data_IF_334592754356
#
_entry.id   IF_334592754356
#
_cell.length_a   1.000
_cell.length_b   1.000
_cell.length_c   1.000
_cell.angle_alpha   90.00
_cell.angle_beta   90.00
_cell.angle_gamma   90.00
#
_symmetry.space_group_name_H-M   'P 1'
#
loop_
_entity.id
_entity.type
_entity.pdbx_description
1 polymer ?
#
# COMPACT_ATOMS: atom_id res chain seq x y z
N UNK A 1 -5.05 14.73 10.90
CA UNK A 1 -4.09 13.42 10.48
C UNK A 1 -3.31 12.45 11.21
N UNK A 2 -3.15 11.45 11.58
CA UNK A 2 -3.11 10.31 11.61
C UNK A 2 -1.01 10.34 12.35
N UNK A 3 -0.33 9.38 13.06
CA UNK A 3 0.70 8.95 13.26
C UNK A 3 1.00 7.68 14.10
N UNK A 4 0.93 6.63 13.50
CA UNK A 4 1.34 5.10 14.49
C UNK A 4 2.90 5.50 14.12
N UNK A 5 3.18 5.31 15.89
CA UNK A 5 4.45 5.67 17.14
C UNK A 5 4.65 4.28 17.19
N UNK A 6 5.94 3.86 16.23
CA UNK A 6 6.75 2.63 16.75
C UNK A 6 7.39 2.03 17.86
N UNK A 7 7.66 3.37 18.52
CA UNK A 7 8.21 3.21 19.91
C UNK A 7 7.27 2.72 21.17
N UNK A 8 6.05 2.92 21.08
CA UNK A 8 5.51 2.79 22.42
C UNK A 8 3.93 1.90 21.86
N UNK A 9 4.01 1.82 20.06
CA UNK A 9 2.70 0.73 18.95
C UNK A 9 1.65 1.67 19.61
N UNK A 10 1.42 2.97 19.66
CA UNK A 10 0.07 3.70 19.89
C UNK A 10 -0.09 4.54 18.41
N UNK A 11 -1.05 4.87 18.03
CA UNK A 11 -1.88 6.06 17.33
C UNK A 11 -1.66 7.32 17.95
N UNK A 12 -1.55 8.32 17.02
CA UNK A 12 -1.44 9.58 17.74
C UNK A 12 -2.92 10.40 16.49
N UNK A 13 -3.71 11.42 17.14
CA UNK A 13 -4.39 11.89 16.27
C UNK A 13 -4.25 13.58 16.34
N UNK A 14 -3.92 14.33 15.49
CA UNK A 14 -3.63 15.55 15.57
C UNK A 14 -4.73 16.75 16.57
N UNK A 15 -6.15 16.22 15.71
CA UNK A 15 -7.41 16.52 15.88
C UNK A 15 -8.59 15.45 16.29
N UNK A 16 -9.81 15.73 16.98
CA UNK A 16 -10.47 14.99 16.81
C UNK A 16 -11.61 14.79 15.37
N UNK A 17 -11.38 15.71 14.28
CA UNK A 17 -11.46 15.42 13.16
C UNK A 17 -10.60 14.12 12.46
N UNK A 18 -9.53 14.69 12.77
CA UNK A 18 -8.63 13.24 12.03
C UNK A 18 -9.06 11.75 12.87
N UNK A 19 -9.95 11.79 13.79
CA UNK A 19 -10.19 10.55 14.00
C UNK A 19 -11.37 9.69 13.49
N UNK A 20 -10.88 9.30 11.74
CA UNK A 20 -11.76 8.60 11.03
C UNK A 20 -11.74 7.52 10.29
N UNK A 21 -12.31 6.85 9.88
CA UNK A 21 -12.10 5.43 9.26
C UNK A 21 -10.90 5.41 8.11
N UNK A 22 -10.50 6.31 7.10
CA UNK A 22 -9.37 6.23 6.36
C UNK A 22 -8.35 6.43 7.12
N UNK A 23 -8.26 7.40 7.93
CA UNK A 23 -6.61 7.54 8.97
C UNK A 23 -6.71 6.70 9.94
N UNK A 24 -7.59 5.70 10.43
CA UNK A 24 -7.02 4.98 11.37
C UNK A 24 -6.79 3.63 10.12
N UNK A 25 -7.41 3.51 9.14
CA UNK A 25 -7.17 2.57 8.51
C UNK A 25 -5.47 2.82 8.33
N UNK A 26 -4.97 3.72 7.48
CA UNK A 26 -3.81 3.97 7.20
C UNK A 26 -2.60 3.87 8.69
N UNK A 27 -2.81 4.17 9.42
CA UNK A 27 -2.53 3.89 10.98
C UNK A 27 -2.19 2.33 11.35
N UNK A 28 -2.81 2.01 11.02
CA UNK A 28 -2.97 0.57 11.20
C UNK A 28 -2.59 -0.26 10.13
N UNK A 29 -2.39 0.09 9.01
CA UNK A 29 -1.01 -0.83 7.64
C UNK A 29 0.08 -0.34 8.79
N UNK A 30 -0.15 0.40 8.81
CA UNK A 30 1.82 0.79 9.36
C UNK A 30 2.34 0.27 10.69
N UNK A 31 0.57 -0.15 11.47
CA UNK A 31 1.29 -0.62 12.62
C UNK A 31 1.41 -2.68 12.61
N UNK A 32 1.01 -2.74 11.17
CA UNK A 32 0.84 -4.61 10.68
C UNK A 32 2.24 -4.37 9.92
N UNK A 33 2.58 -3.18 9.41
CA UNK A 33 3.83 -3.35 8.60
C UNK A 33 5.38 -3.27 9.81
N UNK A 34 4.50 -2.72 10.84
CA UNK A 34 6.06 -2.69 12.35
C UNK A 34 6.00 -4.27 12.67
N UNK A 35 5.00 -4.75 12.64
CA UNK A 35 4.71 -6.05 13.07
C UNK A 35 5.52 -7.26 12.06
N UNK A 36 5.28 -6.96 10.87
CA UNK A 36 5.75 -7.96 9.80
C UNK A 36 7.58 -7.79 9.64
N UNK A 37 8.00 -6.47 9.83
CA UNK A 37 9.15 -5.66 9.25
C UNK A 37 10.13 -5.95 10.28
N UNK A 38 9.03 -5.70 11.72
CA UNK A 38 10.20 -5.44 12.92
C UNK A 38 11.11 -4.24 13.23
N UNK A 39 12.28 -4.42 13.45
CA UNK A 39 12.84 -2.82 13.61
C UNK A 39 13.32 -2.70 12.24
N UNK A 40 13.30 -3.35 11.12
CA UNK A 40 13.37 -3.01 9.81
C UNK A 40 12.32 -1.58 9.49
N UNK A 41 11.28 -2.03 10.16
CA UNK A 41 9.91 -0.82 9.88
C UNK A 41 10.85 0.87 9.59
N UNK A 42 11.43 0.90 10.53
CA UNK A 42 12.06 2.12 10.92
C UNK A 42 13.56 2.84 10.23
N UNK A 43 13.91 2.10 9.09
CA UNK A 43 15.09 2.25 8.63
C UNK A 43 14.62 3.15 7.71
N UNK A 44 15.37 4.76 7.46
CA UNK A 44 14.91 5.41 6.33
C UNK A 44 15.45 4.83 5.10
N UNK A 45 16.03 3.49 4.79
CA UNK A 45 16.33 3.72 3.38
C UNK A 45 15.29 2.72 2.69
N UNK A 46 14.40 1.73 3.68
CA UNK A 46 13.29 1.23 3.08
C UNK A 46 11.89 2.10 3.43
N UNK A 47 11.75 3.08 3.69
CA UNK A 47 10.61 3.94 4.37
C UNK A 47 9.57 4.07 3.02
N UNK A 48 10.48 4.74 1.62
CA UNK A 48 9.88 4.57 0.42
C UNK A 48 9.10 3.51 0.20
N UNK A 49 9.72 2.47 0.15
CA UNK A 49 8.82 1.14 -0.08
C UNK A 49 7.50 0.37 0.75
N UNK A 50 7.79 0.77 2.13
CA UNK A 50 6.68 0.69 2.68
C UNK A 50 5.62 1.63 2.72
N UNK A 51 6.27 2.89 2.14
CA UNK A 51 4.79 3.66 2.17
C UNK A 51 3.84 3.29 0.92
N UNK A 52 4.69 2.79 -0.36
CA UNK A 52 4.48 2.24 -1.38
C UNK A 52 2.95 1.11 -0.96
N UNK A 53 3.50 0.20 -0.44
CA UNK A 53 2.85 -0.89 -0.06
C UNK A 53 0.99 -0.44 0.96
N UNK A 54 1.72 0.75 2.01
CA UNK A 54 0.91 1.33 2.62
C UNK A 54 -0.36 2.16 1.58
N UNK A 55 0.07 2.88 0.76
CA UNK A 55 -0.67 3.22 -0.14
C UNK A 55 -2.03 2.39 -1.23
N UNK A 56 -0.78 1.57 -1.86
CA UNK A 56 -1.82 0.78 -2.65
C UNK A 56 -2.66 -0.48 -2.04
N UNK A 57 -2.03 -0.62 -1.23
CA UNK A 57 -3.08 -1.49 -0.07
C UNK A 57 -4.48 -1.48 -0.07
N UNK A 58 -4.78 -0.58 -0.08
CA UNK A 58 -6.54 -0.25 -0.03
C UNK A 58 -7.13 -0.64 -1.59
N UNK A 59 -6.09 -0.46 -2.41
CA UNK A 59 -6.90 -0.45 -3.84
C UNK A 59 -6.59 -1.88 -4.29
N UNK A 60 -6.14 -2.42 -3.49
CA UNK A 60 -5.54 -3.69 -3.65
C UNK A 60 -6.49 -5.26 -3.24
N UNK A 61 -7.30 -4.23 -1.90
CA UNK A 61 -8.34 -4.76 -1.23
C UNK A 61 -9.12 -4.75 -1.70
N UNK A 62 -9.62 -3.66 -2.05
CA UNK A 62 -10.37 -3.21 -2.87
C UNK A 62 -10.90 -4.11 -4.08
N UNK A 63 -10.03 -4.26 -5.14
CA UNK A 63 -10.15 -5.42 -6.42
C UNK A 63 -10.70 -6.55 -5.95
N UNK A 64 -9.52 -7.05 -4.84
CA UNK A 64 -9.96 -8.77 -4.23
C UNK A 64 -11.20 -8.89 -3.63
N UNK A 65 -11.50 -7.63 -2.73
CA UNK A 65 -12.63 -8.12 -1.57
C UNK A 65 -14.05 -7.47 -1.93
N UNK A 66 -14.19 -6.11 -3.17
CA UNK A 66 -15.53 -5.64 -3.45
C UNK A 66 -15.82 -5.49 -4.65
N UNK A 67 -14.48 -5.03 -5.55
CA UNK A 67 -14.88 -5.10 -6.94
C UNK A 67 -16.22 -5.67 -7.59
N UNK A 68 -16.46 -7.45 -7.38
CA UNK A 68 -17.69 -7.57 -7.93
C UNK A 68 -19.13 -6.89 -7.32
N UNK A 69 -19.00 -6.62 -6.08
CA UNK A 69 -20.34 -6.52 -5.34
C UNK A 69 -20.30 -4.25 -5.60
N UNK A 70 -19.02 -3.32 -5.72
CA UNK A 70 -19.10 -2.50 -5.00
C UNK A 70 -19.09 -1.87 -6.47
N UNK A 71 -18.47 -2.09 -7.75
CA UNK A 71 -17.85 -1.40 -8.89
C UNK A 71 -17.36 -0.47 -8.44
N UNK A 72 -16.28 -0.11 -7.13
CA UNK A 72 -15.65 1.04 -7.23
C UNK A 72 -14.52 1.40 -8.20
N UNK A 73 -14.35 2.28 -8.30
CA UNK A 73 -13.28 2.79 -8.79
C UNK A 73 -12.23 2.07 -8.54
N UNK A 74 -11.23 1.68 -9.72
CA UNK A 74 -9.83 1.28 -9.19
C UNK A 74 -9.08 2.31 -9.36
N UNK A 75 -7.81 1.86 -8.40
CA UNK A 75 -6.45 2.79 -7.93
C UNK A 75 -6.89 4.24 -7.62
N UNK A 76 -8.01 4.34 -6.99
CA UNK A 76 -8.28 5.90 -6.27
C UNK A 76 -7.69 5.86 -4.80
N UNK A 77 -7.26 5.04 -4.60
CA UNK A 77 -6.51 5.63 -3.79
C UNK A 77 -5.37 6.51 -3.69
N UNK A 78 -4.22 4.82 -4.20
CA UNK A 78 -2.48 5.29 -5.08
C UNK A 78 -2.80 6.44 -5.82
N UNK A 79 -3.66 6.75 -6.28
CA UNK A 79 -3.36 8.16 -7.57
C UNK A 79 -3.48 9.44 -7.02
N UNK A 80 -4.14 9.43 -5.57
CA UNK A 80 -3.83 10.75 -5.06
C UNK A 80 -2.08 10.93 -4.64
N UNK A 81 -1.48 10.03 -4.72
CA UNK A 81 -0.48 10.17 -4.57
C UNK A 81 0.68 10.20 -5.80
N UNK A 82 -0.19 10.35 -7.03
CA UNK A 82 0.66 9.86 -8.22
C UNK A 82 -0.28 9.60 -9.39
N UNK A 83 -0.51 11.00 -9.77
CA UNK A 83 -1.56 10.85 -11.27
C UNK A 83 -0.86 10.42 -12.57
N UNK A 84 0.18 10.79 -12.60
CA UNK A 84 1.15 10.69 -13.81
C UNK A 84 0.58 9.41 -14.98
N UNK A 85 0.35 9.55 -16.37
CA UNK A 85 -0.08 8.25 -17.06
C UNK A 85 0.51 7.12 -17.42
N UNK A 86 2.20 7.05 -17.12
CA UNK A 86 2.53 5.58 -16.97
C UNK A 86 2.84 5.05 -15.71
N UNK A 87 2.39 5.74 -14.35
CA UNK A 87 2.11 5.35 -13.36
C UNK A 87 0.76 4.40 -13.30
N UNK A 88 0.01 5.61 -13.90
CA UNK A 88 -1.70 4.65 -14.03
C UNK A 88 -1.83 3.81 -14.67
N UNK A 89 -0.81 3.68 -15.47
CA UNK A 89 -1.03 2.62 -16.72
C UNK A 89 -0.40 1.36 -16.27
N UNK A 90 0.78 1.24 -14.93
CA UNK A 90 1.53 0.50 -14.29
C UNK A 90 0.68 -0.01 -13.47
N UNK A 91 -0.34 0.67 -12.45
CA UNK A 91 -1.20 0.05 -11.55
C UNK A 91 -2.20 -0.08 -12.25
N UNK A 92 -3.12 0.04 -13.29
CA UNK A 92 -4.21 -0.75 -13.98
C UNK A 92 -3.89 -1.88 -14.16
N UNK A 93 -2.77 -1.96 -14.99
CA UNK A 93 -1.87 -3.47 -15.44
C UNK A 93 -2.14 -4.23 -14.34
N UNK A 94 -1.53 -4.09 -12.70
CA UNK A 94 -1.57 -4.83 -11.33
C UNK A 94 -3.01 -4.82 -10.92
N UNK A 95 -3.70 -3.86 -11.32
CA UNK A 95 -5.24 -4.35 -10.41
C UNK A 95 -6.12 -5.21 -11.60
N UNK A 96 -5.95 -5.38 -12.77
CA UNK A 96 -6.49 -5.83 -14.25
C UNK A 96 -5.78 -7.33 -13.65
N UNK A 97 -4.61 -7.65 -13.47
CA UNK A 97 -4.29 -9.03 -13.23
C UNK A 97 -4.79 -9.80 -11.57
N UNK A 98 -4.47 -8.45 -10.79
CA UNK A 98 -5.80 -9.06 -9.88
C UNK A 98 -6.87 -9.36 -9.75
N UNK A 99 -7.80 -8.80 -10.66
CA UNK A 99 -9.26 -9.16 -10.89
C UNK A 99 -9.29 -10.48 -11.15
N UNK A 100 -8.15 -10.08 -12.48
CA UNK A 100 -8.39 -11.82 -13.53
C UNK A 100 -7.96 -13.11 -12.08
N UNK A 101 -7.13 -12.82 -11.24
CA UNK A 101 -6.64 -14.14 -10.54
C UNK A 101 -7.09 -13.93 -9.26
N UNK A 102 -7.56 -12.91 -8.47
CA UNK A 102 -8.00 -12.84 -7.24
C UNK A 102 -7.21 -12.98 -6.18
N UNK A 103 -6.31 -12.86 -6.33
CA UNK A 103 -4.76 -12.85 -5.26
C UNK A 103 -3.80 -11.90 -5.48
N UNK A 104 -2.63 -11.54 -4.47
CA UNK A 104 -1.35 -11.13 -4.84
C UNK A 104 -0.50 -12.49 -4.34
N UNK A 105 -0.15 -12.78 -5.64
CA UNK A 105 0.91 -13.83 -5.43
C UNK A 105 2.37 -13.17 -6.29
N UNK A 106 3.35 -14.48 -6.66
CA UNK A 106 4.16 -13.93 -7.75
C UNK A 106 4.09 -13.02 -8.90
N UNK A 107 3.06 -13.22 -9.61
CA UNK A 107 3.03 -12.47 -10.84
C UNK A 107 2.26 -11.54 -10.56
N UNK A 108 1.73 -11.12 -9.61
CA UNK A 108 1.26 -9.78 -9.33
C UNK A 108 2.08 -8.86 -8.77
N UNK A 109 3.17 -9.29 -8.17
CA UNK A 109 4.31 -8.96 -7.59
C UNK A 109 5.50 -8.12 -8.76
N UNK A 110 5.46 -8.84 -9.73
CA UNK A 110 6.27 -8.52 -10.99
C UNK A 110 5.20 -6.94 -11.28
N UNK A 111 4.38 -6.82 -11.35
CA UNK A 111 3.59 -5.54 -11.51
C UNK A 111 3.74 -4.38 -10.55
N UNK A 112 3.18 -5.36 -9.16
CA UNK A 112 3.76 -4.41 -8.19
C UNK A 112 5.40 -3.60 -8.31
N UNK A 113 6.50 -4.67 -8.35
CA UNK A 113 7.65 -3.89 -8.22
C UNK A 113 7.65 -2.66 -9.36
N UNK A 114 7.29 -2.89 -10.40
CA UNK A 114 7.06 -2.14 -11.85
C UNK A 114 6.54 -1.06 -11.65
N UNK A 115 5.30 -0.59 -10.74
CA UNK A 115 4.42 0.40 -10.44
C UNK A 115 4.98 1.00 -9.07
N UNK A 116 6.34 0.13 -8.42
CA UNK A 116 6.90 1.14 -7.29
C UNK A 116 7.96 1.85 -7.37
N UNK A 117 8.47 1.07 -8.80
CA UNK A 117 9.97 1.46 -9.66
C UNK A 117 9.42 2.82 -10.35
N UNK A 118 8.08 2.69 -10.99
CA UNK A 118 7.98 4.44 -11.57
C UNK A 118 7.46 5.56 -10.76
N UNK A 119 6.68 4.95 -9.13
CA UNK A 119 6.19 5.27 -8.04
C UNK A 119 6.78 6.82 -8.22
N UNK A 120 6.26 8.55 -8.27
CA UNK A 120 7.21 9.93 -7.88
C UNK A 120 5.89 10.67 -7.15
N UNK A 121 5.88 9.87 -5.74
CA UNK A 121 5.06 11.19 -4.65
C UNK A 121 5.41 12.24 -4.49
N UNK A 122 4.50 13.29 -4.16
CA UNK A 122 5.12 14.53 -3.68
C UNK A 122 5.46 14.86 -2.74
N UNK A 123 5.45 13.61 -1.68
CA UNK A 123 4.93 13.83 -0.34
C UNK A 123 6.72 12.92 0.28
N UNK A 124 6.77 11.80 -0.28
CA UNK A 124 7.96 10.96 -0.48
C UNK A 124 8.93 10.65 -1.07
N UNK A 125 10.10 11.27 -0.29
CA UNK A 125 11.30 10.72 -1.43
C UNK A 125 12.23 9.34 -0.85
N UNK A 126 12.97 9.00 -1.91
CA UNK A 126 13.43 7.89 -1.97
C UNK A 126 13.28 6.88 -3.27
N UNK A 127 13.72 5.87 -3.47
CA UNK A 127 13.87 4.64 -4.05
C UNK A 127 12.71 3.13 -3.94
N UNK A 128 12.09 2.81 -4.61
CA UNK A 128 11.52 1.48 -4.40
C UNK A 128 12.81 0.39 -4.37
N UNK A 129 12.94 -0.16 -3.29
CA UNK A 129 13.72 -1.02 -2.78
C UNK A 129 13.22 -3.04 -3.48
N UNK A 130 13.18 -3.57 -4.14
CA UNK A 130 12.94 -4.85 -4.58
C UNK A 130 13.21 -5.58 -4.03
N UNK A 131 14.34 -5.37 -2.98
CA UNK A 131 14.95 -6.67 -1.77
C UNK A 131 13.68 -6.71 -0.86
N UNK A 132 13.00 -5.97 -0.66
CA UNK A 132 11.83 -5.77 0.12
C UNK A 132 10.76 -6.73 -0.12
N UNK A 133 9.96 -7.72 0.56
CA UNK A 133 8.97 -8.59 -0.08
C UNK A 133 7.65 -7.70 1.05
N UNK A 134 6.59 -7.49 -0.18
CA UNK A 134 5.26 -6.83 0.17
C UNK A 134 4.73 -7.75 1.55
N UNK A 135 4.96 -7.98 2.42
CA UNK A 135 4.36 -8.97 3.32
C UNK A 135 3.13 -9.67 3.89
N UNK A 136 2.23 -8.03 3.88
CA UNK A 136 1.16 -7.86 4.26
C UNK A 136 0.28 -8.18 3.33
N UNK A 137 0.58 -8.04 1.75
CA UNK A 137 -0.04 -8.22 0.48
C UNK A 137 0.11 -9.67 0.46
N UNK A 138 1.38 -10.15 0.38
CA UNK A 138 1.04 -11.86 0.31
C UNK A 138 0.62 -12.71 1.83
N UNK A 139 0.79 -12.01 2.47
CA UNK A 139 -0.06 -12.64 4.30
C UNK A 139 -1.51 -12.24 4.19
N UNK A 140 -1.74 -11.87 3.34
CA UNK A 140 -3.77 -10.97 3.21
C UNK A 140 -3.85 -12.11 1.96
N UNK A 141 -2.91 -11.69 1.17
CA UNK A 141 -3.90 -12.00 -0.58
C UNK A 141 -3.09 -13.22 -1.47
N UNK A 142 -2.29 -13.51 -0.59
CA UNK A 142 -1.88 -14.47 -1.13
C UNK A 142 -2.28 -15.85 -0.78
N UNK A 143 -1.65 -16.48 -2.49
CA UNK A 143 -2.82 -18.14 -2.30
C UNK A 143 -1.51 -19.30 -1.84
N UNK A 144 -1.92 -20.05 -0.79
CA UNK A 144 -1.17 -21.10 -0.58
C UNK A 144 -1.22 -22.23 -0.96
#
# INVERSE_FOLDING_TARGET
>A
KGKYKSTDRSILFASKKDINSKTLEEELLYALQHLYYGEDFDDPNKKFTYEFEAHIFPDIANAILYSKIWNTPLGANIFLTDSSPDFKDAVNNLINLILKDGCFDDYQYLLFEKAGKIWKPLDYHGEFDSTIQPMILYSIFGRY
#
